data_IF_428657434048
#
_entry.id   IF_428657434048
#
_cell.length_a   1.000
_cell.length_b   1.000
_cell.length_c   1.000
_cell.angle_alpha   90.00
_cell.angle_beta   90.00
_cell.angle_gamma   90.00
#
_symmetry.space_group_name_H-M   'P 1'
#
loop_
_entity.id
_entity.type
_entity.pdbx_description
1 polymer ?
#
# COMPACT_ATOMS: atom_id res chain seq x y z
N UNK A 1 80.56 -4.85 65.48
CA UNK A 1 79.62 -5.84 66.30
C UNK A 1 78.30 -5.73 65.27
N UNK A 2 77.96 -6.44 64.43
CA UNK A 2 77.13 -7.90 63.54
C UNK A 2 76.06 -7.22 64.22
N UNK A 3 75.37 -7.41 63.12
CA UNK A 3 74.75 -8.69 62.24
C UNK A 3 73.79 -7.90 60.99
N UNK A 4 74.10 -8.52 59.67
CA UNK A 4 73.26 -8.57 58.83
C UNK A 4 72.10 -9.40 58.73
N UNK A 5 70.56 -9.05 58.29
CA UNK A 5 69.75 -9.55 57.79
C UNK A 5 69.12 -9.24 56.64
N UNK A 6 69.44 -10.77 55.32
CA UNK A 6 69.02 -11.25 54.56
C UNK A 6 66.86 -10.29 54.25
N UNK A 7 66.95 -9.72 53.50
CA UNK A 7 65.51 -9.42 53.18
C UNK A 7 65.20 -10.23 51.62
N UNK A 8 64.32 -10.95 51.75
CA UNK A 8 63.78 -11.78 50.04
C UNK A 8 63.07 -10.78 49.53
N UNK A 9 63.29 -11.02 48.49
CA UNK A 9 62.39 -10.37 47.17
C UNK A 9 61.66 -11.13 47.32
N UNK A 10 60.00 -11.21 47.18
CA UNK A 10 58.60 -11.30 46.85
C UNK A 10 58.96 -10.90 45.42
N UNK A 11 58.90 -11.81 44.50
CA UNK A 11 58.40 -11.11 42.71
C UNK A 11 56.65 -11.65 43.09
N UNK A 12 56.09 -10.97 43.26
CA UNK A 12 54.48 -10.70 42.91
C UNK A 12 53.93 -11.34 40.86
N UNK A 13 53.47 -11.66 40.51
CA UNK A 13 53.49 -12.13 39.43
C UNK A 13 52.09 -11.95 39.19
N UNK A 14 52.11 -10.62 38.65
CA UNK A 14 50.39 -9.68 38.51
C UNK A 14 49.92 -10.48 37.31
N UNK A 15 49.05 -11.95 37.21
CA UNK A 15 48.20 -12.67 35.90
C UNK A 15 47.32 -11.30 35.65
N UNK A 16 47.17 -10.75 34.25
CA UNK A 16 46.91 -9.72 33.86
C UNK A 16 45.67 -10.25 33.19
N UNK A 17 44.31 -10.44 33.78
CA UNK A 17 42.93 -11.06 33.33
C UNK A 17 42.75 -9.88 31.79
N UNK A 18 42.70 -10.52 31.07
CA UNK A 18 42.54 -9.95 29.38
C UNK A 18 41.14 -10.35 29.42
N UNK A 19 40.16 -9.18 30.06
CA UNK A 19 38.51 -9.34 29.24
C UNK A 19 38.74 -9.20 27.84
N UNK A 20 38.40 -10.20 26.93
CA UNK A 20 37.99 -9.81 25.55
C UNK A 20 36.23 -9.33 25.98
N UNK A 21 36.11 -7.96 25.56
CA UNK A 21 35.04 -7.35 25.27
C UNK A 21 34.32 -8.00 24.21
N UNK A 22 33.16 -8.85 24.36
CA UNK A 22 32.39 -9.64 22.99
C UNK A 22 31.92 -8.49 22.69
N UNK A 23 31.97 -7.51 21.38
CA UNK A 23 31.06 -6.85 21.05
C UNK A 23 29.72 -6.97 20.40
N UNK A 24 28.85 -6.41 20.74
CA UNK A 24 27.61 -7.23 19.81
C UNK A 24 27.59 -7.10 18.70
N UNK A 25 27.74 -8.35 18.29
CA UNK A 25 27.82 -8.13 16.51
C UNK A 25 26.42 -6.99 15.66
N UNK A 26 26.44 -5.94 15.22
CA UNK A 26 25.39 -6.01 14.39
C UNK A 26 24.66 -7.27 13.55
N UNK A 27 23.77 -7.59 14.00
CA UNK A 27 23.39 -8.64 12.84
C UNK A 27 22.82 -7.66 11.35
N UNK A 28 23.49 -7.99 10.50
CA UNK A 28 22.61 -7.33 9.54
C UNK A 28 21.34 -7.90 9.68
N UNK A 29 20.36 -7.11 10.00
CA UNK A 29 19.10 -7.62 9.65
C UNK A 29 19.32 -7.23 8.04
N UNK A 30 18.61 -8.32 7.29
CA UNK A 30 18.50 -8.49 5.61
C UNK A 30 17.51 -7.66 5.25
N UNK A 31 17.11 -7.45 4.46
CA UNK A 31 16.00 -5.99 3.77
C UNK A 31 14.56 -7.31 4.45
N UNK A 32 13.75 -6.07 4.65
CA UNK A 32 12.53 -6.52 5.10
C UNK A 32 11.48 -6.81 4.13
N UNK A 33 10.97 -7.54 4.46
CA UNK A 33 10.44 -8.59 3.03
C UNK A 33 8.50 -8.23 3.75
N UNK A 34 7.40 -8.19 2.85
CA UNK A 34 6.25 -7.89 3.06
C UNK A 34 5.78 -8.46 3.85
N UNK A 35 4.70 -8.63 4.69
CA UNK A 35 3.93 -9.43 6.08
C UNK A 35 2.81 -8.85 5.65
N UNK A 36 1.81 -10.20 5.53
CA UNK A 36 0.19 -10.00 5.22
C UNK A 36 -0.57 -9.56 6.36
N UNK A 37 0.16 -10.04 7.30
CA UNK A 37 -0.33 -10.16 9.36
C UNK A 37 -0.15 -8.83 9.34
N UNK A 38 1.31 -8.07 8.78
CA UNK A 38 0.76 -6.67 9.19
C UNK A 38 0.40 -5.67 8.06
N UNK A 39 0.13 -6.02 7.22
CA UNK A 39 -0.66 -5.34 6.18
C UNK A 39 -2.10 -5.56 7.04
N UNK A 40 -2.84 -6.47 7.38
CA UNK A 40 -4.36 -6.86 7.81
C UNK A 40 -4.17 -6.43 9.02
N UNK A 41 -3.22 -5.63 10.12
CA UNK A 41 -3.30 -4.74 11.21
C UNK A 41 -3.48 -3.11 10.69
N UNK A 42 -3.11 -2.66 9.49
CA UNK A 42 -4.36 -1.46 9.02
C UNK A 42 -5.28 -1.76 8.27
N UNK A 43 -5.88 -2.59 8.32
CA UNK A 43 -7.23 -3.46 7.68
C UNK A 43 -7.85 -2.70 9.32
N UNK A 44 -7.69 -3.88 10.30
CA UNK A 44 -8.22 -3.61 11.41
C UNK A 44 -8.48 -2.11 11.87
N UNK A 45 -6.74 -1.55 11.79
CA UNK A 45 -6.98 -0.04 12.46
C UNK A 45 -7.98 0.83 11.95
N UNK A 46 -8.42 0.50 10.31
CA UNK A 46 -9.26 1.35 9.52
C UNK A 46 -10.62 0.89 9.53
N UNK A 47 -11.00 -0.16 9.90
CA UNK A 47 -12.13 -0.62 10.79
C UNK A 47 -12.76 0.08 11.78
N UNK A 48 -11.90 0.21 13.15
CA UNK A 48 -11.86 1.04 13.97
C UNK A 48 -11.83 2.81 14.19
N UNK A 49 -11.70 2.87 12.93
CA UNK A 49 -12.30 4.66 12.43
C UNK A 49 -13.86 4.78 11.96
N UNK A 50 -14.27 3.47 11.50
CA UNK A 50 -15.76 3.37 10.73
C UNK A 50 -15.60 3.70 9.35
N UNK A 51 -16.71 4.21 8.97
CA UNK A 51 -16.80 4.23 7.86
C UNK A 51 -16.50 5.52 6.79
N UNK A 52 -15.28 5.64 6.25
CA UNK A 52 -14.76 6.81 5.78
C UNK A 52 -15.02 7.53 5.13
N UNK A 53 -16.28 8.06 4.84
CA UNK A 53 -16.97 9.06 3.93
C UNK A 53 -16.47 10.01 3.50
N UNK A 54 -15.95 10.78 2.67
CA UNK A 54 -15.35 12.34 2.27
C UNK A 54 -16.24 12.97 3.42
N UNK A 55 -15.32 13.82 4.26
CA UNK A 55 -16.17 14.98 4.97
C UNK A 55 -16.41 14.93 6.19
N UNK A 56 -16.55 13.35 6.05
CA UNK A 56 -17.21 13.12 7.70
C UNK A 56 -15.49 12.55 8.90
N UNK A 57 -16.16 12.35 10.12
CA UNK A 57 -14.58 12.18 10.89
C UNK A 57 -14.07 10.83 10.43
N UNK A 58 -14.48 9.45 10.43
CA UNK A 58 -13.70 8.53 10.22
C UNK A 58 -13.15 8.63 9.00
N UNK A 59 -13.11 9.47 7.68
CA UNK A 59 -12.38 9.88 6.78
C UNK A 59 -11.28 10.40 7.39
N UNK A 60 -11.54 11.70 8.37
CA UNK A 60 -10.39 12.54 8.53
C UNK A 60 -9.12 11.47 9.55
N UNK A 61 -9.82 10.58 10.21
CA UNK A 61 -8.71 9.81 11.40
C UNK A 61 -8.62 8.79 10.22
N UNK A 62 -8.88 8.44 9.22
CA UNK A 62 -8.34 7.82 8.55
C UNK A 62 -7.02 8.05 7.32
N UNK A 63 -7.41 9.38 7.49
CA UNK A 63 -6.32 10.13 6.63
C UNK A 63 -5.13 10.95 7.49
N UNK A 64 -5.60 10.83 8.56
CA UNK A 64 -4.31 11.43 9.48
C UNK A 64 -4.01 9.90 9.77
N UNK A 65 -4.40 9.09 10.10
CA UNK A 65 -3.68 7.93 10.06
C UNK A 65 -2.84 7.58 9.10
N UNK A 66 -2.78 7.71 7.96
CA UNK A 66 -2.33 7.00 6.42
C UNK A 66 -0.62 7.74 6.33
N UNK A 67 -1.20 9.39 6.89
CA UNK A 67 -0.30 10.40 7.09
C UNK A 67 1.11 9.88 7.98
N UNK A 68 0.24 9.42 9.52
CA UNK A 68 1.03 9.08 10.65
C UNK A 68 1.73 8.22 10.15
N UNK A 69 1.50 7.04 9.78
CA UNK A 69 2.17 5.23 9.55
C UNK A 69 3.37 5.98 7.86
N UNK A 70 2.96 6.95 6.74
CA UNK A 70 3.98 7.52 6.07
C UNK A 70 5.02 7.92 6.38
N UNK A 71 5.00 8.73 7.09
CA UNK A 71 5.68 9.93 7.69
C UNK A 71 6.89 8.70 9.30
N UNK A 72 6.10 8.13 10.07
CA UNK A 72 6.46 6.91 11.14
C UNK A 72 7.53 6.15 9.85
N UNK A 73 7.76 6.00 8.83
CA UNK A 73 8.46 5.03 7.42
C UNK A 73 9.49 6.02 6.99
N UNK A 74 9.19 7.20 7.33
CA UNK A 74 10.47 8.31 6.75
C UNK A 74 9.91 8.73 5.01
N UNK A 75 8.85 8.37 4.85
CA UNK A 75 8.21 8.84 3.71
C UNK A 75 7.80 10.71 3.98
N UNK A 76 8.19 11.41 2.76
CA UNK A 76 8.00 12.81 2.61
C UNK A 76 6.56 12.67 2.39
N UNK A 77 5.13 13.27 3.03
CA UNK A 77 3.97 12.94 2.18
C UNK A 77 3.50 14.22 1.84
N UNK A 78 2.98 14.49 0.77
CA UNK A 78 1.91 16.12 0.42
C UNK A 78 0.63 15.16 0.32
N UNK A 79 -0.09 16.70 0.28
CA UNK A 79 -1.58 16.52 0.31
C UNK A 79 -2.32 17.33 -0.25
N UNK A 80 -2.91 16.98 -0.88
CA UNK A 80 -3.63 17.53 -2.13
C UNK A 80 -4.96 17.53 -1.76
N UNK A 81 -5.35 19.14 -1.09
CA UNK A 81 -6.90 19.11 -0.53
C UNK A 81 -7.45 20.49 -1.59
N UNK A 82 -8.83 19.45 -2.01
CA UNK A 82 -9.83 20.20 -2.69
C UNK A 82 -11.16 19.95 -2.66
N UNK A 83 -12.17 20.99 -2.91
CA UNK A 83 -13.98 20.77 -3.07
C UNK A 83 -14.53 20.08 -4.05
N UNK A 84 -15.07 19.18 -3.50
CA UNK A 84 -15.73 18.60 -5.00
C UNK A 84 -17.28 19.03 -4.11
N UNK A 85 -18.19 18.99 -5.09
CA UNK A 85 -19.56 19.43 -4.64
C UNK A 85 -19.94 19.74 -3.57
N UNK A 86 -18.65 20.60 -2.75
CA UNK A 86 -19.00 21.35 -1.65
C UNK A 86 -18.56 20.13 -0.51
N UNK A 87 -18.09 19.51 -0.87
CA UNK A 87 -17.26 18.13 0.10
C UNK A 87 -16.26 18.66 0.05
N UNK A 88 -15.36 18.53 1.48
CA UNK A 88 -13.84 18.78 1.40
C UNK A 88 -13.07 16.65 0.75
N UNK A 89 -12.01 17.33 -0.41
CA UNK A 89 -11.37 15.91 -0.71
C UNK A 89 -10.05 16.28 -0.34
N UNK A 90 -9.45 15.06 -0.35
CA UNK A 90 -7.77 15.19 0.33
C UNK A 90 -6.77 13.87 -0.14
N UNK A 91 -6.46 14.02 -1.35
CA UNK A 91 -5.91 12.58 -1.45
C UNK A 91 -4.10 12.97 -0.39
N UNK A 92 -3.45 11.91 -0.52
CA UNK A 92 -2.39 11.79 0.12
C UNK A 92 -1.27 10.91 -0.56
N UNK A 93 -0.19 11.53 -1.10
CA UNK A 93 0.87 11.17 -1.49
C UNK A 93 2.33 11.08 -0.38
N UNK A 94 2.59 9.35 -0.54
CA UNK A 94 3.68 9.26 0.08
C UNK A 94 5.15 9.16 -1.16
N UNK A 95 5.97 10.18 -0.38
CA UNK A 95 7.21 9.89 -2.24
C UNK A 95 8.20 9.48 -1.32
N UNK A 96 9.28 8.62 -2.26
CA UNK A 96 10.69 8.26 -1.32
C UNK A 96 11.43 7.69 -2.71
N UNK A 97 12.73 8.05 -2.63
CA UNK A 97 13.61 7.78 -3.57
C UNK A 97 14.04 8.29 -4.28
N UNK A 98 14.55 8.16 -5.66
CA UNK A 98 14.92 9.05 -6.78
C UNK A 98 15.11 8.64 -7.55
N UNK A 99 14.88 9.04 -9.53
CA UNK A 99 15.35 8.15 -10.41
C UNK A 99 13.81 8.23 -10.92
N UNK A 100 13.02 7.45 -12.05
CA UNK A 100 12.46 7.22 -12.56
C UNK A 100 11.26 7.12 -11.72
N UNK A 101 9.69 8.23 -12.11
CA UNK A 101 8.75 7.96 -11.25
C UNK A 101 7.90 6.83 -11.48
N UNK A 102 7.26 5.95 -10.14
CA UNK A 102 6.07 4.79 -10.21
C UNK A 102 5.05 5.37 -9.28
N UNK A 103 3.84 5.10 -9.72
CA UNK A 103 3.07 5.13 -8.94
C UNK A 103 2.16 3.70 -8.20
N UNK A 104 1.91 3.52 -6.96
CA UNK A 104 1.19 2.61 -6.74
C UNK A 104 -0.47 3.53 -5.72
N UNK A 105 -1.30 2.67 -6.56
CA UNK A 105 -2.68 3.75 -6.18
C UNK A 105 -3.24 2.71 -4.83
N UNK A 106 -4.05 3.29 -4.43
CA UNK A 106 -5.46 2.81 -3.93
C UNK A 106 -6.16 3.68 -2.86
N UNK A 107 -7.67 3.61 -3.05
CA UNK A 107 -8.52 4.50 -2.37
C UNK A 107 -8.62 4.38 -1.07
N UNK A 108 -8.87 5.26 -0.22
CA UNK A 108 -9.29 5.11 1.25
C UNK A 108 -10.63 5.25 2.06
N UNK A 109 -11.43 6.40 1.25
CA UNK A 109 -12.77 6.59 1.18
C UNK A 109 -13.64 5.03 1.06
N UNK A 110 -15.07 5.29 1.55
CA UNK A 110 -16.10 4.30 1.40
C UNK A 110 -17.58 4.57 1.18
N UNK A 111 -17.91 3.89 0.60
CA UNK A 111 -19.27 3.96 -0.19
C UNK A 111 -20.12 4.63 0.76
N UNK A 112 -20.99 5.62 0.60
CA UNK A 112 -22.02 6.27 1.62
C UNK A 112 -23.20 5.70 2.06
N UNK A 113 -23.04 4.63 0.99
CA UNK A 113 -24.26 3.47 1.28
C UNK A 113 -24.82 2.44 0.17
N UNK A 114 -24.82 1.21 0.66
CA UNK A 114 -25.06 -0.07 0.51
C UNK A 114 -25.79 -0.93 -0.26
N UNK A 115 -25.84 -0.02 -1.40
CA UNK A 115 -26.64 -0.10 -2.78
C UNK A 115 -26.68 -1.44 -3.07
N UNK A 116 -25.62 -2.10 -2.66
CA UNK A 116 -26.12 -3.67 -3.65
C UNK A 116 -26.21 -4.57 -2.38
N UNK A 117 -26.86 -4.10 -0.95
CA UNK A 117 -27.10 -4.98 0.15
C UNK A 117 -28.20 -5.75 -0.31
N UNK A 118 -28.24 -7.06 -0.18
CA UNK A 118 -28.93 -8.00 -0.23
C UNK A 118 -30.53 -7.40 0.38
N UNK A 119 -30.47 -7.26 1.58
CA UNK A 119 -31.42 -6.53 2.83
C UNK A 119 -31.90 -4.33 2.39
N UNK A 120 -32.73 -4.81 1.33
CA UNK A 120 -33.20 -3.13 1.36
C UNK A 120 -33.15 -2.17 1.59
N UNK A 121 -33.12 -3.02 2.87
CA UNK A 121 -33.68 -1.85 4.69
C UNK A 121 -32.25 -1.36 4.85
N UNK A 122 -31.20 -2.23 4.34
CA UNK A 122 -29.71 -1.75 5.00
C UNK A 122 -29.19 -1.20 3.61
N UNK A 123 -29.81 -0.66 2.58
CA UNK A 123 -29.16 0.10 1.42
C UNK A 123 -28.82 1.68 1.65
N UNK A 124 -29.73 2.11 2.69
CA UNK A 124 -29.11 3.54 3.17
C UNK A 124 -28.21 3.69 4.21
N UNK A 125 -27.41 2.34 4.74
CA UNK A 125 -26.54 2.32 5.78
C UNK A 125 -25.01 2.91 4.99
N UNK A 126 -24.14 3.48 6.06
CA UNK A 126 -22.94 3.43 4.96
C UNK A 126 -22.32 2.04 4.76
N UNK A 127 -21.26 1.22 4.08
CA UNK A 127 -20.49 0.74 3.48
C UNK A 127 -19.39 0.37 4.97
N UNK A 128 -18.80 -0.16 5.30
CA UNK A 128 -17.85 -0.12 6.41
C UNK A 128 -16.27 -0.12 5.66
N UNK A 129 -16.25 -1.26 4.33
CA UNK A 129 -15.31 -0.76 3.53
C UNK A 129 -13.65 -1.37 4.19
N UNK A 130 -14.10 -3.00 4.60
CA UNK A 130 -12.83 -4.11 5.08
C UNK A 130 -12.09 -4.39 3.96
N UNK A 131 -12.57 -4.65 2.75
CA UNK A 131 -11.95 -4.98 1.86
C UNK A 131 -12.04 -4.00 0.91
N UNK A 132 -12.97 -2.89 0.60
CA UNK A 132 -12.68 -1.76 -0.84
C UNK A 132 -12.80 -0.44 0.09
N UNK A 133 -11.66 -0.16 0.28
CA UNK A 133 -10.91 0.37 -0.08
C UNK A 133 -9.55 -0.07 1.33
N UNK A 134 -9.89 -0.62 2.15
CA UNK A 134 -9.26 -1.15 3.04
C UNK A 134 -8.05 -2.02 3.11
N UNK A 135 -8.12 -2.54 2.37
CA UNK A 135 -6.97 -3.78 1.43
C UNK A 135 -6.24 -3.01 0.98
N UNK A 136 -6.42 -2.37 -0.18
CA UNK A 136 -5.52 -1.30 -0.81
C UNK A 136 -4.58 -0.63 0.06
N UNK A 137 -5.18 0.56 0.88
CA UNK A 137 -4.33 1.09 1.59
C UNK A 137 -3.56 0.38 2.63
N UNK A 138 -3.91 -0.91 3.34
CA UNK A 138 -3.23 -2.05 3.58
C UNK A 138 -1.87 -2.26 3.27
N UNK A 139 -2.23 -2.65 1.95
CA UNK A 139 -1.31 -3.33 1.41
C UNK A 139 0.39 -1.68 0.64
N UNK A 140 -0.32 -0.59 0.68
CA UNK A 140 0.64 0.30 0.26
C UNK A 140 1.04 0.74 1.73
N UNK A 141 0.73 0.41 3.09
CA UNK A 141 0.89 1.03 4.34
C UNK A 141 2.07 -0.32 4.38
N UNK A 142 1.74 -1.47 4.34
CA UNK A 142 3.20 -2.35 4.61
C UNK A 142 4.29 -2.05 3.25
N UNK A 143 4.04 -2.01 2.34
CA UNK A 143 5.09 -1.76 1.27
C UNK A 143 5.66 -0.77 1.42
N UNK A 144 4.99 0.65 2.59
CA UNK A 144 5.79 1.69 3.01
C UNK A 144 6.85 1.17 3.58
N UNK A 145 6.26 0.43 4.78
CA UNK A 145 7.54 -0.19 5.56
C UNK A 145 8.69 -1.05 5.17
N UNK A 146 8.35 -1.84 4.08
CA UNK A 146 9.55 -2.65 3.00
C UNK A 146 10.57 -1.82 2.80
N UNK A 147 9.94 -0.92 2.06
CA UNK A 147 10.80 -0.29 1.01
C UNK A 147 11.14 1.18 1.64
N UNK A 148 10.61 1.38 3.23
CA UNK A 148 11.55 2.78 3.95
C UNK A 148 12.40 3.26 4.28
N UNK A 149 13.63 1.88 4.11
CA UNK A 149 15.13 2.02 3.82
C UNK A 149 16.13 1.85 3.34
N UNK A 150 15.53 1.20 1.70
CA UNK A 150 16.39 0.77 0.46
C UNK A 150 16.86 2.10 -0.50
N UNK A 151 17.87 2.11 -1.32
CA UNK A 151 17.85 3.28 -2.44
C UNK A 151 17.31 2.08 -3.33
N UNK A 152 16.61 2.81 -4.02
CA UNK A 152 15.64 1.76 -5.06
C UNK A 152 15.62 2.21 -6.35
N UNK A 153 16.54 3.19 -6.56
CA UNK A 153 17.28 3.53 -7.96
C UNK A 153 15.13 3.83 -8.74
N UNK A 154 14.58 4.60 -8.42
CA UNK A 154 13.30 4.25 -8.64
C UNK A 154 13.33 5.91 -7.50
N UNK A 155 11.91 6.69 -7.79
CA UNK A 155 11.26 7.68 -6.93
C UNK A 155 9.64 6.88 -6.87
N UNK A 156 9.38 6.14 -5.84
CA UNK A 156 7.91 5.43 -5.48
C UNK A 156 7.08 6.33 -4.59
N UNK A 157 6.12 6.71 -5.59
CA UNK A 157 4.63 7.55 -5.05
C UNK A 157 3.94 6.29 -4.75
N UNK A 158 3.60 6.43 -3.15
CA UNK A 158 1.82 5.53 -2.59
C UNK A 158 0.67 6.76 -2.69
N UNK A 159 0.45 6.90 -3.45
CA UNK A 159 -0.99 7.36 -3.31
C UNK A 159 -2.11 6.92 -3.04
N UNK A 160 -3.04 7.75 -1.76
CA UNK A 160 -4.16 7.44 -1.38
C UNK A 160 -5.16 8.22 -1.96
N UNK A 161 -5.83 7.99 -2.67
CA UNK A 161 -6.88 8.47 -3.39
C UNK A 161 -8.56 8.92 -2.73
N UNK A 162 -8.81 9.54 -2.84
CA UNK A 162 -10.23 9.85 -1.76
C UNK A 162 -11.72 10.42 -2.93
N UNK A 163 -12.25 9.91 -1.91
CA UNK A 163 -14.33 10.00 -2.71
C UNK A 163 -13.63 9.33 -4.40
N UNK A 164 -13.64 8.24 -4.35
CA UNK A 164 -13.74 6.95 -5.40
C UNK A 164 -15.27 6.98 -5.19
N UNK A 165 -15.22 6.14 -4.04
CA UNK A 165 -16.69 4.99 -4.22
C UNK A 165 -17.79 5.99 -4.20
N UNK A 166 -17.91 7.10 -4.67
CA UNK A 166 -19.30 7.59 -4.44
C UNK A 166 -19.63 7.90 -5.51
N UNK A 167 -19.41 7.32 -6.69
CA UNK A 167 -19.74 7.10 -8.46
C UNK A 167 -21.33 6.95 -8.49
N UNK A 168 -21.91 7.62 -8.90
CA UNK A 168 -23.65 7.49 -9.16
C UNK A 168 -24.83 7.92 -8.18
N UNK A 169 -24.02 8.38 -6.76
CA UNK A 169 -24.61 8.78 -5.71
C UNK A 169 -24.76 10.12 -5.55
N UNK A 170 -25.66 11.54 -5.73
CA UNK A 170 -26.52 12.25 -5.76
C UNK A 170 -25.66 13.06 -6.94
N UNK A 171 -25.45 12.50 -8.20
CA UNK A 171 -24.40 12.89 -9.65
C UNK A 171 -23.19 12.74 -9.46
N UNK A 172 -22.33 12.68 -8.63
CA UNK A 172 -21.25 12.03 -8.27
C UNK A 172 -20.52 10.76 -9.73
N UNK A 173 -19.36 11.31 -10.27
CA UNK A 173 -18.44 10.28 -10.80
C UNK A 173 -17.59 9.53 -10.13
N UNK A 174 -17.00 8.28 -10.41
CA UNK A 174 -16.17 7.69 -9.74
C UNK A 174 -14.87 8.52 -9.72
N UNK A 175 -14.30 7.69 -9.28
CA UNK A 175 -12.29 8.25 -9.06
C UNK A 175 -12.41 9.55 -8.86
N UNK A 176 -12.98 10.50 -8.25
CA UNK A 176 -12.95 12.35 -7.93
C UNK A 176 -11.24 12.38 -7.80
N UNK A 177 -10.68 11.25 -6.81
CA UNK A 177 -9.16 11.95 -6.25
C UNK A 177 -8.47 11.72 -7.64
N UNK A 178 -8.57 10.44 -8.09
CA UNK A 178 -7.04 10.05 -9.17
C UNK A 178 -7.54 10.82 -10.46
N UNK A 179 -9.06 10.99 -10.45
CA UNK A 179 -9.32 12.77 -11.76
C UNK A 179 -8.22 13.85 -11.57
N UNK A 180 -8.45 14.63 -10.24
CA UNK A 180 -8.14 15.56 -9.88
C UNK A 180 -5.88 15.53 -10.10
N UNK A 181 -5.80 14.44 -9.11
CA UNK A 181 -4.13 13.93 -9.62
C UNK A 181 -3.84 13.76 -10.53
N UNK A 182 -4.65 13.06 -11.91
CA UNK A 182 -4.00 13.06 -12.75
C UNK A 182 -4.29 14.10 -13.79
N UNK A 183 -5.04 14.87 -13.66
CA UNK A 183 -5.25 16.56 -14.39
C UNK A 183 -3.84 17.38 -13.75
N UNK A 184 -3.84 16.94 -12.82
CA UNK A 184 -2.80 18.26 -11.99
C UNK A 184 -1.17 17.84 -12.47
N UNK A 185 -1.19 16.55 -13.14
CA UNK A 185 0.15 16.32 -13.57
C UNK A 185 0.37 17.43 -14.71
N UNK A 186 1.93 18.16 -14.91
CA UNK A 186 2.13 18.07 -16.08
C UNK A 186 3.02 17.02 -16.70
N UNK A 187 3.30 17.04 -18.16
CA UNK A 187 3.89 16.12 -18.76
C UNK A 187 4.98 15.74 -18.08
N UNK A 188 5.72 16.53 -17.42
CA UNK A 188 7.51 16.46 -16.78
C UNK A 188 7.38 15.30 -15.76
N UNK A 189 5.99 15.65 -14.99
CA UNK A 189 5.54 14.73 -13.73
C UNK A 189 5.17 13.63 -14.37
N UNK A 190 4.65 13.06 -15.67
CA UNK A 190 4.42 11.78 -15.62
C UNK A 190 5.17 11.11 -14.93
N UNK A 191 4.49 9.82 -14.18
CA UNK A 191 4.85 8.42 -13.82
C UNK A 191 5.15 7.11 -15.13
N UNK A 192 6.30 6.99 -14.73
CA UNK A 192 6.19 5.61 -15.76
C UNK A 192 5.04 4.57 -16.26
N UNK A 193 4.72 4.41 -15.01
CA UNK A 193 3.18 3.78 -14.81
C UNK A 193 2.52 3.57 -13.47
N UNK A 194 1.53 3.64 -13.64
CA UNK A 194 0.36 3.75 -12.80
C UNK A 194 -0.10 2.30 -12.34
N UNK A 195 -0.31 1.59 -10.87
CA UNK A 195 -0.77 0.59 -10.40
C UNK A 195 -1.41 1.01 -9.42
N UNK A 196 -2.84 0.92 -9.74
CA UNK A 196 -4.10 0.95 -8.55
C UNK A 196 -4.07 -0.60 -8.27
N UNK A 197 -4.63 -0.70 -6.85
CA UNK A 197 -5.16 -1.76 -6.09
C UNK A 197 -6.27 -1.48 -5.25
N UNK A 198 -6.92 -2.42 -5.53
CA UNK A 198 -8.27 -2.20 -5.17
C UNK A 198 -9.11 -3.82 -4.89
N UNK A 199 -9.93 -3.54 -3.95
CA UNK A 199 -10.50 -5.20 -3.22
C UNK A 199 -9.60 -6.07 -3.70
N UNK A 200 -8.21 -6.16 -2.98
CA UNK A 200 -7.23 -6.92 -3.22
C UNK A 200 -7.67 -8.09 -2.15
N UNK A 201 -7.97 -7.84 -0.97
CA UNK A 201 -8.23 -8.49 -0.15
C UNK A 201 -9.10 -9.96 0.45
N UNK A 202 -9.72 -10.17 -0.47
CA UNK A 202 -11.02 -11.40 -0.21
C UNK A 202 -10.46 -12.47 -0.29
N UNK A 203 -10.77 -13.42 1.20
CA UNK A 203 -10.48 -14.46 1.31
C UNK A 203 -10.76 -15.60 0.34
N UNK A 204 -11.13 -14.99 -0.93
CA UNK A 204 -11.29 -16.09 -1.85
C UNK A 204 -10.87 -15.60 -3.30
N UNK A 205 -9.79 -14.63 -2.79
CA UNK A 205 -9.27 -14.03 -4.22
C UNK A 205 -9.20 -14.39 -5.44
N UNK A 206 -10.00 -13.94 -6.39
CA UNK A 206 -9.36 -14.23 -7.84
C UNK A 206 -9.36 -12.80 -8.72
N UNK A 207 -7.74 -12.57 -9.52
CA UNK A 207 -7.60 -11.77 -9.91
C UNK A 207 -7.35 -11.53 -11.71
N UNK A 208 -8.29 -11.41 -11.90
CA UNK A 208 -8.35 -11.34 -13.42
C UNK A 208 -7.81 -9.83 -14.24
N UNK A 209 -7.54 -9.93 -15.48
CA UNK A 209 -7.36 -8.91 -15.97
C UNK A 209 -8.58 -7.94 -16.31
N UNK A 210 -8.54 -6.85 -15.87
CA UNK A 210 -8.69 -5.43 -16.40
C UNK A 210 -8.98 -5.10 -17.88
N UNK A 211 -10.43 -4.92 -18.75
CA UNK A 211 -9.58 -4.81 -20.24
C UNK A 211 -9.14 -3.67 -20.90
N UNK A 212 -9.23 -2.40 -19.85
CA UNK A 212 -8.73 -1.11 -20.14
C UNK A 212 -7.90 -1.15 -19.95
N UNK A 213 -6.90 -1.46 -18.84
CA UNK A 213 -5.61 -1.55 -17.97
C UNK A 213 -4.33 -1.82 -19.63
N UNK A 214 -3.16 -0.75 -19.54
CA UNK A 214 -2.23 -1.36 -20.49
C UNK A 214 -1.79 -2.68 -20.43
N UNK A 215 -1.62 -3.38 -21.54
CA UNK A 215 -1.94 -4.31 -22.12
C UNK A 215 -0.31 -5.14 -21.74
N UNK A 216 0.66 -4.33 -21.63
CA UNK A 216 1.97 -4.72 -21.67
C UNK A 216 2.67 -4.59 -20.12
N UNK A 217 2.50 -3.57 -19.73
CA UNK A 217 2.67 -3.52 -18.14
C UNK A 217 1.50 -4.48 -16.99
N UNK A 218 0.34 -4.72 -17.25
CA UNK A 218 -0.60 -5.86 -17.40
C UNK A 218 -0.04 -7.31 -17.51
N UNK A 219 0.44 -7.81 -18.75
CA UNK A 219 1.41 -8.91 -18.96
C UNK A 219 2.26 -9.28 -17.67
N UNK A 220 3.07 -8.26 -17.47
CA UNK A 220 4.25 -8.09 -16.92
C UNK A 220 4.40 -8.34 -15.51
N UNK A 221 2.87 -7.58 -14.80
CA UNK A 221 2.44 -7.92 -13.66
C UNK A 221 2.14 -9.44 -13.04
N UNK A 222 1.60 -9.67 -13.89
CA UNK A 222 0.89 -11.37 -14.42
C UNK A 222 1.86 -12.07 -14.60
N UNK A 223 3.18 -11.83 -14.91
CA UNK A 223 4.27 -12.98 -15.19
C UNK A 223 4.96 -13.13 -13.93
N UNK A 224 4.98 -11.99 -13.32
CA UNK A 224 5.69 -10.91 -12.17
C UNK A 224 4.90 -12.53 -10.87
N UNK A 225 3.98 -11.92 -10.96
CA UNK A 225 2.48 -13.19 -10.13
C UNK A 225 3.07 -14.28 -10.59
N UNK A 226 3.12 -15.09 -11.64
CA UNK A 226 3.01 -16.25 -11.86
C UNK A 226 4.47 -16.76 -11.13
N UNK A 227 5.88 -16.11 -11.53
CA UNK A 227 6.91 -16.80 -10.89
C UNK A 227 7.32 -16.45 -9.25
N UNK A 228 6.49 -15.76 -9.05
CA UNK A 228 5.84 -15.98 -7.42
C UNK A 228 5.08 -16.89 -7.11
N UNK A 229 4.50 -18.18 -7.94
CA UNK A 229 3.77 -18.75 -7.46
C UNK A 229 2.34 -18.70 -7.37
N UNK A 230 2.20 -17.52 -7.93
CA UNK A 230 0.69 -17.28 -7.75
C UNK A 230 -0.34 -17.22 -8.84
N UNK A 231 0.20 -17.58 -9.50
CA UNK A 231 -0.40 -18.37 -11.34
C UNK A 231 -1.83 -18.39 -10.99
N UNK A 232 -2.56 -19.23 -9.58
CA UNK A 232 -3.71 -19.88 -9.77
C UNK A 232 -4.51 -18.83 -9.29
N UNK A 233 -4.09 -17.81 -8.86
CA UNK A 233 -4.80 -16.55 -8.36
C UNK A 233 -4.96 -15.35 -9.22
N UNK A 234 -3.52 -14.82 -9.92
CA UNK A 234 -3.14 -14.02 -11.28
C UNK A 234 -3.21 -14.37 -12.10
N UNK A 235 -5.29 -14.97 -12.75
CA UNK A 235 -5.41 -15.47 -13.86
C UNK A 235 -5.18 -14.66 -14.79
N UNK A 236 -4.57 -15.05 -16.44
CA UNK A 236 -4.29 -13.78 -17.06
C UNK A 236 -5.28 -14.26 -18.27
N UNK A 237 -6.66 -13.41 -17.74
CA UNK A 237 -8.01 -13.52 -18.58
C UNK A 237 -8.53 -12.33 -18.33
N UNK A 238 -8.99 -11.85 -19.79
CA UNK A 238 -9.96 -10.17 -19.36
C UNK A 238 -11.37 -10.88 -18.65
N UNK A 239 -11.31 -10.20 -17.94
CA UNK A 239 -12.94 -10.65 -17.41
C UNK A 239 -13.86 -9.39 -16.88
N UNK A 240 -13.16 -8.00 -16.95
CA UNK A 240 -14.16 -7.18 -16.08
C UNK A 240 -13.61 -5.61 -17.47
N UNK A 241 -14.28 -4.88 -16.86
CA UNK A 241 -14.17 -3.64 -17.93
C UNK A 241 -14.54 -2.52 -17.04
N UNK A 242 -14.07 -1.71 -16.21
CA UNK A 242 -14.73 -0.91 -15.19
C UNK A 242 -14.06 0.30 -14.90
N UNK A 243 -14.84 1.15 -14.43
CA UNK A 243 -13.99 2.84 -14.23
C UNK A 243 -13.58 2.26 -13.18
N UNK A 244 -12.17 2.92 -12.42
CA UNK A 244 -11.87 2.95 -11.30
C UNK A 244 -10.37 4.18 -11.32
N UNK A 245 -9.61 3.74 -10.44
CA UNK A 245 -8.76 5.28 -10.31
C UNK A 245 -8.14 4.98 -11.01
N UNK A 246 -7.50 4.13 -11.98
CA UNK A 246 -6.47 3.78 -12.84
C UNK A 246 -7.08 4.51 -14.28
N UNK A 247 -8.06 4.75 -14.65
CA UNK A 247 -8.73 5.52 -15.86
C UNK A 247 -8.62 6.84 -16.28
N UNK A 248 -8.78 7.85 -15.33
CA UNK A 248 -8.03 8.81 -15.10
C UNK A 248 -6.35 9.24 -16.13
N UNK A 249 -5.71 8.17 -15.36
CA UNK A 249 -3.98 8.21 -15.91
C UNK A 249 -4.18 7.71 -17.41
N UNK A 250 -4.62 6.67 -17.71
CA UNK A 250 -4.65 6.63 -18.86
C UNK A 250 -5.62 7.26 -20.28
N UNK A 251 -6.31 8.09 -19.42
CA UNK A 251 -6.75 9.11 -20.54
C UNK A 251 -5.86 10.26 -20.57
N UNK A 252 -4.69 9.85 -19.78
CA UNK A 252 -3.87 11.41 -19.96
C UNK A 252 -2.50 10.75 -20.89
N UNK A 253 -2.65 8.98 -21.27
CA UNK A 253 -1.44 8.36 -21.88
C UNK A 253 -0.46 7.81 -20.96
N UNK A 254 -0.85 8.02 -19.42
CA UNK A 254 0.41 7.36 -18.77
C UNK A 254 -0.22 5.70 -18.63
N UNK A 255 0.78 5.10 -18.98
CA UNK A 255 -0.07 3.56 -18.43
C UNK A 255 0.00 3.22 -17.18
N UNK A 256 -1.65 2.38 -16.99
CA UNK A 256 -2.01 2.22 -15.87
C UNK A 256 -2.72 0.50 -15.78
N UNK A 257 -2.45 0.17 -14.49
CA UNK A 257 -3.20 -1.46 -14.72
C UNK A 257 -3.86 -1.03 -13.45
N UNK A 258 -5.13 -1.74 -13.06
CA UNK A 258 -5.94 -1.86 -12.33
C UNK A 258 -5.55 -3.32 -11.46
N UNK A 259 -5.72 -3.87 -10.62
CA UNK A 259 -5.18 -4.91 -10.09
C UNK A 259 -6.46 -5.02 -8.63
N UNK A 260 -7.37 -5.87 -9.71
CA UNK A 260 -9.08 -5.77 -8.47
C UNK A 260 -9.64 -6.83 -8.55
N UNK A 261 -10.26 -7.82 -7.83
CA UNK A 261 -10.98 -8.40 -7.37
C UNK A 261 -12.51 -8.12 -7.35
N UNK A 262 -13.12 -8.01 -8.69
CA UNK A 262 -14.54 -7.31 -8.86
C UNK A 262 -15.38 -8.71 -8.79
N UNK A 263 -15.27 -9.57 -8.47
CA UNK A 263 -16.10 -11.22 -7.97
C UNK A 263 -16.29 -11.38 -6.10
N UNK A 264 -15.87 -9.53 -5.75
CA UNK A 264 -15.91 -9.80 -4.59
C UNK A 264 -17.13 -10.08 -4.02
N UNK A 265 -17.57 -10.74 -3.05
CA UNK A 265 -19.38 -10.72 -2.98
C UNK A 265 -19.60 -10.28 -2.16
N UNK A 266 -19.39 -9.13 -1.51
CA UNK A 266 -19.70 -8.66 -0.50
C UNK A 266 -19.35 -6.74 -1.19
N UNK A 267 -19.04 -6.81 -2.50
CA UNK A 267 -18.96 -5.36 -2.41
C UNK A 267 -20.37 -4.10 -2.28
N UNK A 268 -20.50 -3.21 -1.88
CA UNK A 268 -21.37 -2.19 -1.55
C UNK A 268 -22.15 -2.86 -0.96
N UNK A 269 -22.05 -3.51 0.25
CA UNK A 269 -22.75 -4.43 1.51
C UNK A 269 -22.45 -4.00 2.60
N UNK A 270 -23.01 -3.81 3.47
CA UNK A 270 -22.80 -3.60 4.84
C UNK A 270 -21.87 -5.25 5.46
N UNK A 271 -21.71 -5.70 4.68
CA UNK A 271 -21.08 -6.72 5.21
C UNK A 271 -19.99 -7.07 4.67
N UNK A 272 -18.98 -5.58 4.18
CA UNK A 272 -17.82 -5.94 3.75
C UNK A 272 -17.25 -5.31 4.97
N UNK A 273 -16.60 -6.21 5.59
CA UNK A 273 -15.62 -5.98 7.10
C UNK A 273 -14.67 -6.67 6.83
N UNK A 274 -13.67 -6.47 8.60
CA UNK A 274 -12.31 -7.03 8.30
C UNK A 274 -12.47 -8.64 8.06
N UNK A 275 -13.27 -9.18 8.72
CA UNK A 275 -13.30 -10.87 8.58
C UNK A 275 -13.41 -11.66 7.19
N UNK A 276 -13.68 -10.79 6.25
CA UNK A 276 -13.58 -11.25 4.76
C UNK A 276 -12.40 -10.90 4.10
N UNK A 277 -11.33 -10.36 5.21
CA UNK A 277 -10.19 -9.85 4.56
C UNK A 277 -9.19 -11.20 4.70
N UNK A 278 -7.93 -11.73 4.16
CA UNK A 278 -7.32 -12.91 4.61
C UNK A 278 -5.83 -11.85 4.52
N UNK A 279 -5.11 -12.23 5.30
CA UNK A 279 -3.78 -12.01 5.40
C UNK A 279 -2.96 -12.66 4.25
N UNK A 280 -3.16 -13.61 3.70
CA UNK A 280 -2.76 -14.36 2.97
C UNK A 280 -2.72 -13.61 1.54
N UNK A 281 -4.02 -13.28 1.45
CA UNK A 281 -4.51 -12.01 -0.39
C UNK A 281 -3.54 -10.76 -0.17
N UNK A 282 -3.62 -10.37 0.65
CA UNK A 282 -2.56 -9.35 1.01
C UNK A 282 -1.42 -9.25 0.91
N UNK A 283 -1.08 -9.91 1.01
CA UNK A 283 0.79 -10.53 1.03
C UNK A 283 0.90 -11.65 -0.42
N UNK A 284 0.11 -11.98 -1.02
CA UNK A 284 0.14 -12.00 -2.60
C UNK A 284 0.29 -10.75 -3.54
N UNK A 285 -0.40 -9.70 -3.45
CA UNK A 285 -0.34 -8.67 -3.88
C UNK A 285 0.60 -8.05 -3.69
N UNK A 286 0.79 -7.89 -2.53
CA UNK A 286 2.34 -6.84 -1.39
C UNK A 286 3.37 -7.27 -1.97
N UNK A 287 3.58 -9.08 -2.03
CA UNK A 287 4.95 -9.40 -2.88
C UNK A 287 5.21 -9.26 -3.90
N UNK A 288 4.19 -9.33 -4.52
CA UNK A 288 3.94 -8.63 -5.83
C UNK A 288 4.85 -7.35 -6.34
N UNK A 289 3.90 -6.07 -5.46
CA UNK A 289 3.95 -5.01 -5.65
C UNK A 289 6.04 -4.81 -5.13
N UNK A 290 6.61 -5.61 -4.16
CA UNK A 290 7.54 -5.10 -3.55
C UNK A 290 8.67 -5.80 -4.85
N UNK A 291 8.25 -7.03 -5.24
CA UNK A 291 9.38 -7.62 -6.57
C UNK A 291 9.21 -6.50 -8.14
N UNK A 292 8.07 -5.95 -8.19
CA UNK A 292 8.06 -4.82 -8.78
C UNK A 292 8.68 -3.82 -8.84
N UNK A 293 8.70 -2.99 -7.55
CA UNK A 293 9.84 -2.21 -7.78
C UNK A 293 11.35 -2.42 -7.00
N UNK A 294 11.73 -3.60 -6.38
CA UNK A 294 12.99 -4.18 -6.93
C UNK A 294 13.62 -5.05 -7.89
N UNK A 295 12.93 -5.36 -9.01
CA UNK A 295 13.25 -5.67 -10.55
C UNK A 295 12.96 -4.82 -10.66
N UNK A 296 12.63 -3.55 -10.78
CA UNK A 296 12.66 -2.84 -11.89
C UNK A 296 11.33 -2.97 -13.01
N UNK A 297 10.17 -3.88 -12.76
CA UNK A 297 9.25 -4.17 -13.98
C UNK A 297 8.84 -2.90 -13.96
N UNK A 298 8.01 -3.44 -15.68
CA UNK A 298 8.01 -2.01 -16.03
C UNK A 298 8.41 -0.99 -16.55
N UNK A 299 9.85 -1.25 -16.26
CA UNK A 299 10.84 0.27 -16.57
C UNK A 299 11.05 -0.18 -18.23
N UNK A 300 11.15 -1.20 -18.61
CA UNK A 300 12.00 -1.29 -20.10
C UNK A 300 11.28 -0.47 -20.82
N UNK A 301 12.34 -0.15 -21.73
CA UNK A 301 12.15 1.06 -22.56
C UNK A 301 10.93 0.06 -23.69
N UNK A 302 9.99 1.14 -23.89
CA UNK A 302 8.78 0.24 -24.42
C UNK A 302 8.82 1.09 -26.40
#
# INVERSE_FOLDING_TARGET
MTTEKLGRILIGVLLGSLLAGVLPGCSSVGPAHFSGELAYRHVQAQMEMGPRIPGTEGWQRAGDYIVAELRRQGWEVQEMRFSYAGTPVRNIVGVRGQGPAVFFGAHYDTRRHADRDPDPSRRQDPVPGGNDGASGVAVLLELARVLGKEDLGLEVHLVFFDAEDQGEIAGWPWSVGAAYLARSLSPEEFPRYVVVVDMIGDAGQQLYWEASSDPVLRREIWALAAELGYRDVFTPTVRYNIIDDHRPFLQRGIPAVDVIDFDYPYWHTVADTADKVSPESLERVGRVLEEMVRRGTGLRER
#
